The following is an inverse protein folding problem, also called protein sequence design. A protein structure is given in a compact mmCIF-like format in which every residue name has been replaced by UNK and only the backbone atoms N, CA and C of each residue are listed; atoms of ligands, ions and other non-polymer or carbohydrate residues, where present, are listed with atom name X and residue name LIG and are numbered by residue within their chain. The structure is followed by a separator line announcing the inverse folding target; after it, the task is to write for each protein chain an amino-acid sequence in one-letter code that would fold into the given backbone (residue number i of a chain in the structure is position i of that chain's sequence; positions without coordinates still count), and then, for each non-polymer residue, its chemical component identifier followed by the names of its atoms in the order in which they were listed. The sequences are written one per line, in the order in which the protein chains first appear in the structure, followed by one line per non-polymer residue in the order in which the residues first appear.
data_IF_054114957200
#
_entry.id   IF_054114957200
#
_cell.length_a   1.000
_cell.length_b   1.000
_cell.length_c   1.000
_cell.angle_alpha   90.00
_cell.angle_beta   90.00
_cell.angle_gamma   90.00
#
_symmetry.space_group_name_H-M   'P 1'
#
loop_
_entity.id
_entity.type
_entity.pdbx_description
1 polymer ?
#
# COMPACT_ATOMS: atom_id res chain seq x y z
N UNK A 1 13.19 -7.13 -8.02
CA UNK A 1 13.23 -5.72 -8.15
C UNK A 1 12.96 -4.38 -7.68
N UNK A 2 13.70 -3.47 -7.47
CA UNK A 2 13.52 -2.20 -7.00
C UNK A 2 12.75 -1.06 -7.39
N UNK A 3 12.02 -0.30 -7.14
CA UNK A 3 11.29 1.16 -7.83
C UNK A 3 10.34 1.47 -7.04
N UNK A 4 9.29 2.11 -7.64
CA UNK A 4 8.16 2.92 -7.26
C UNK A 4 6.95 2.21 -6.88
N UNK A 5 5.82 1.70 -6.38
CA UNK A 5 4.63 1.55 -6.44
C UNK A 5 4.05 2.26 -5.76
N UNK A 6 2.39 1.91 -6.72
CA UNK A 6 1.25 2.85 -5.76
C UNK A 6 0.24 1.75 -5.01
N UNK A 7 -1.07 2.28 -3.87
CA UNK A 7 -1.83 1.79 -3.84
C UNK A 7 -2.83 3.14 -4.02
N UNK A 8 -4.09 2.45 -4.39
CA UNK A 8 -5.44 3.27 -4.69
C UNK A 8 -6.38 2.51 -3.66
N UNK A 9 -6.65 3.50 -3.08
CA UNK A 9 -8.35 3.49 -2.44
C UNK A 9 -9.44 3.61 -4.22
N UNK A 10 -10.22 2.78 -4.18
CA UNK A 10 -11.29 2.60 -5.03
C UNK A 10 -12.67 3.29 -4.95
N UNK A 11 -12.83 3.65 -3.05
CA UNK A 11 -13.46 4.20 -2.62
C UNK A 11 -13.34 5.70 -2.83
N UNK A 12 -12.51 6.30 -2.36
CA UNK A 12 -12.39 7.99 -2.41
C UNK A 12 -11.11 8.26 -3.46
N UNK A 13 -10.61 7.60 -3.94
CA UNK A 13 -10.00 7.95 -5.42
C UNK A 13 -8.15 8.47 -5.02
N UNK A 14 -8.10 8.26 -3.55
CA UNK A 14 -6.84 8.66 -3.17
C UNK A 14 -5.75 7.75 -3.27
N UNK A 15 -4.62 8.12 -3.72
CA UNK A 15 -4.02 6.83 -3.82
C UNK A 15 -2.35 7.05 -2.87
N UNK A 16 -1.49 6.15 -2.18
CA UNK A 16 -0.14 5.62 -1.88
C UNK A 16 0.62 5.83 -2.72
N UNK A 17 1.90 6.59 -2.56
CA UNK A 17 3.36 6.36 -3.49
C UNK A 17 3.87 6.16 -2.38
N UNK A 18 4.84 4.75 -2.70
CA UNK A 18 6.19 4.09 -1.93
C UNK A 18 7.03 3.85 -2.49
N UNK A 19 8.23 3.82 -2.44
CA UNK A 19 9.49 3.19 -2.88
C UNK A 19 10.20 2.07 -2.14
N UNK A 20 10.67 1.05 -2.66
CA UNK A 20 11.05 0.01 -2.30
C UNK A 20 12.10 -0.82 -3.24
N UNK A 21 13.07 -1.40 -2.34
CA UNK A 21 13.98 -2.57 -2.57
C UNK A 21 13.75 -3.70 -3.23
N UNK A 22 12.70 -3.80 -2.88
CA UNK A 22 11.82 -5.16 -3.33
C UNK A 22 10.38 -4.99 -3.19
N UNK A 23 9.69 -4.92 -3.85
CA UNK A 23 8.48 -4.64 -4.65
C UNK A 23 7.36 -5.48 -4.18
N UNK A 24 7.91 -6.75 -4.35
CA UNK A 24 6.93 -7.74 -4.43
C UNK A 24 6.67 -8.19 -2.64
N UNK A 25 7.77 -7.85 -1.57
CA UNK A 25 7.59 -8.22 0.13
C UNK A 25 6.96 -6.63 0.26
N UNK A 26 7.06 -5.56 0.02
CA UNK A 26 6.89 -4.46 0.44
C UNK A 26 5.33 -4.21 0.13
N UNK A 27 5.05 -4.42 -1.42
CA UNK A 27 4.07 -5.11 -1.85
C UNK A 27 2.67 -5.39 -0.51
N UNK A 28 3.26 -7.11 -0.27
CA UNK A 28 2.47 -7.63 0.91
C UNK A 28 2.57 -7.71 2.21
N UNK A 29 3.68 -6.86 2.64
CA UNK A 29 3.56 -6.51 3.75
C UNK A 29 2.78 -5.30 3.92
N UNK A 30 2.74 -3.96 2.98
CA UNK A 30 2.05 -3.53 3.11
C UNK A 30 0.41 -3.96 3.57
N UNK A 31 0.17 -4.31 2.31
CA UNK A 31 -1.60 -4.90 2.67
C UNK A 31 -2.28 -5.56 4.03
N UNK A 32 -0.45 -6.55 4.37
CA UNK A 32 -0.86 -6.99 5.58
C UNK A 32 -1.40 -6.25 6.39
N UNK A 33 -0.45 -5.34 6.28
CA UNK A 33 -0.58 -4.05 7.62
C UNK A 33 -2.22 -3.14 7.48
N UNK A 34 -2.68 -2.75 6.91
CA UNK A 34 -3.49 -2.23 5.93
C UNK A 34 -5.22 -3.29 6.91
N UNK A 35 -4.61 -4.35 6.41
CA UNK A 35 -5.75 -5.29 6.45
C UNK A 35 -5.79 -5.35 8.55
N UNK A 36 -4.66 -5.59 8.97
CA UNK A 36 -4.62 -5.35 10.58
C UNK A 36 -4.84 -4.56 11.10
N UNK A 37 -4.71 -3.18 10.57
CA UNK A 37 -4.79 -1.83 11.14
C UNK A 37 -4.02 -1.34 11.51
N UNK A 38 -2.16 -2.09 11.39
CA UNK A 38 -0.93 -1.86 12.42
C UNK A 38 -0.61 -0.81 11.28
N UNK A 39 -0.43 -0.74 9.97
CA UNK A 39 -0.09 0.52 9.16
C UNK A 39 -0.08 1.84 9.58
N UNK A 40 1.34 2.41 10.16
CA UNK A 40 1.81 3.69 10.10
C UNK A 40 1.00 4.54 9.60
N UNK A 41 0.61 4.66 8.67
CA UNK A 41 -0.67 5.47 7.56
C UNK A 41 -2.27 4.95 7.84
N UNK A 42 -2.36 5.73 9.25
CA UNK A 42 -3.41 5.75 9.93
C UNK A 42 -4.72 5.91 8.67
N UNK A 43 -4.21 6.92 7.13
CA UNK A 43 -5.22 7.33 6.28
C UNK A 43 -5.82 6.40 5.58
N UNK A 44 -4.40 5.22 5.65
CA UNK A 44 -5.02 4.28 4.41
C UNK A 44 -5.62 2.96 4.44
N UNK A 45 -6.32 2.84 5.83
CA UNK A 45 -6.94 1.92 6.28
C UNK A 45 -8.30 1.78 5.31
N UNK A 46 -8.49 0.70 4.45
CA UNK A 46 -9.04 0.67 3.65
C UNK A 46 -8.55 0.30 2.00
N UNK A 47 -7.63 0.94 2.00
CA UNK A 47 -7.06 0.70 0.43
C UNK A 47 -6.60 -0.89 0.00
N UNK A 48 -7.42 -1.07 -1.35
CA UNK A 48 -6.90 -2.01 -2.10
C UNK A 48 -5.70 -1.82 -3.02
N UNK A 49 -4.99 -3.04 -3.27
CA UNK A 49 -3.86 -2.47 -4.32
C UNK A 49 -4.42 -3.16 -5.88
N UNK A 50 -3.95 -1.87 -6.30
CA UNK A 50 -4.48 -1.93 -7.88
C UNK A 50 -3.44 -1.27 -8.45
N UNK A 51 -3.19 -2.91 -9.72
CA UNK A 51 -2.08 -2.70 -10.44
C UNK A 51 -1.73 -1.47 -11.60
#
# INVERSE_FOLDING_TARGET
MHGIYKILNKQTGDCYIGSAVNLKKRITQHISLLRNNKSKHIPLQGLEQVW
#
